data_IF_571395113187
#
_entry.id   IF_571395113187
#
_cell.length_a   1.000
_cell.length_b   1.000
_cell.length_c   1.000
_cell.angle_alpha   90.00
_cell.angle_beta   90.00
_cell.angle_gamma   90.00
#
_symmetry.space_group_name_H-M   'P 1'
#
loop_
_entity.id
_entity.type
_entity.pdbx_description
1 polymer ?
#
# COMPACT_ATOMS: atom_id res chain seq x y z
N UNK A 1 127.05 -39.28 -51.35
CA UNK A 1 125.60 -39.96 -51.76
C UNK A 1 124.89 -40.20 -50.03
N UNK A 2 125.44 -40.59 -49.13
CA UNK A 2 124.16 -41.17 -48.01
C UNK A 2 123.67 -39.73 -47.40
N UNK A 3 123.56 -38.43 -47.38
CA UNK A 3 122.70 -37.26 -47.36
C UNK A 3 121.67 -37.27 -48.58
N UNK A 4 121.51 -37.76 -49.48
CA UNK A 4 120.80 -37.71 -50.67
C UNK A 4 119.89 -38.57 -50.63
N UNK A 5 120.42 -40.01 -50.18
CA UNK A 5 119.77 -41.35 -49.79
C UNK A 5 118.94 -40.82 -48.87
N UNK A 6 118.92 -40.15 -47.69
CA UNK A 6 118.50 -39.87 -46.40
C UNK A 6 117.59 -39.13 -46.77
N UNK A 7 117.64 -37.73 -47.55
CA UNK A 7 116.85 -36.96 -47.70
C UNK A 7 115.13 -38.10 -48.74
N UNK A 8 115.80 -38.23 -49.50
CA UNK A 8 114.91 -39.05 -50.58
C UNK A 8 113.75 -39.73 -49.73
N UNK A 9 114.63 -40.64 -48.59
CA UNK A 9 113.63 -41.57 -47.70
C UNK A 9 112.87 -40.68 -46.75
N UNK A 10 113.62 -39.69 -46.41
CA UNK A 10 112.43 -38.51 -45.55
C UNK A 10 111.71 -38.17 -45.92
N UNK A 11 111.73 -37.84 -47.57
CA UNK A 11 110.15 -37.14 -48.38
C UNK A 11 109.32 -38.46 -48.32
N UNK A 12 109.85 -38.98 -49.11
CA UNK A 12 109.02 -40.55 -49.23
C UNK A 12 108.38 -41.08 -47.99
N UNK A 13 108.73 -40.62 -46.84
CA UNK A 13 107.75 -41.27 -45.33
C UNK A 13 106.91 -39.82 -45.10
N UNK A 14 107.61 -38.79 -45.12
CA UNK A 14 106.47 -37.74 -45.17
C UNK A 14 105.52 -37.79 -46.01
N UNK A 15 105.59 -38.19 -47.19
CA UNK A 15 104.47 -38.49 -48.07
C UNK A 15 103.93 -39.54 -47.90
N UNK A 16 104.14 -40.24 -47.25
CA UNK A 16 103.26 -41.30 -47.05
C UNK A 16 102.27 -41.05 -45.61
N UNK A 17 103.10 -40.61 -44.74
CA UNK A 17 102.43 -40.02 -43.48
C UNK A 17 101.36 -39.00 -43.91
N UNK A 18 101.63 -37.97 -44.99
CA UNK A 18 100.42 -36.98 -45.23
C UNK A 18 99.31 -38.00 -45.86
N UNK A 19 99.85 -39.22 -46.25
CA UNK A 19 98.43 -39.98 -47.64
C UNK A 19 97.58 -40.56 -46.58
N UNK A 20 98.40 -41.42 -45.09
CA UNK A 20 97.58 -41.80 -44.36
C UNK A 20 97.00 -40.91 -43.40
N UNK A 21 97.76 -39.96 -42.96
CA UNK A 21 96.48 -38.32 -42.40
C UNK A 21 95.42 -38.06 -43.12
N UNK A 22 95.81 -38.05 -44.71
CA UNK A 22 94.74 -37.48 -45.39
C UNK A 22 93.25 -38.63 -45.49
N UNK A 23 93.82 -39.83 -45.65
CA UNK A 23 92.90 -41.15 -45.49
C UNK A 23 91.90 -40.95 -44.00
N UNK A 24 92.41 -41.03 -42.85
CA UNK A 24 91.84 -41.06 -41.91
C UNK A 24 91.11 -40.16 -41.30
N UNK A 25 91.57 -38.88 -41.93
CA UNK A 25 90.61 -37.64 -42.21
C UNK A 25 89.72 -37.14 -42.64
N UNK A 26 89.60 -38.60 -43.69
CA UNK A 26 88.60 -38.65 -44.50
C UNK A 26 87.41 -39.99 -44.36
N UNK A 27 88.17 -40.53 -43.14
CA UNK A 27 87.52 -41.71 -42.69
C UNK A 27 86.82 -40.82 -41.01
N UNK A 28 87.35 -40.09 -41.12
CA UNK A 28 86.32 -39.38 -39.70
C UNK A 28 85.70 -38.18 -39.81
N UNK A 29 85.73 -37.40 -41.26
CA UNK A 29 84.71 -36.57 -41.68
C UNK A 29 83.16 -36.66 -41.21
N UNK A 30 82.70 -38.29 -41.65
CA UNK A 30 81.66 -37.93 -41.28
C UNK A 30 80.99 -38.19 -40.22
N UNK A 31 81.54 -38.50 -39.04
CA UNK A 31 81.81 -38.70 -37.84
C UNK A 31 81.60 -37.67 -37.29
N UNK A 32 82.56 -36.46 -37.71
CA UNK A 32 82.60 -35.19 -37.15
C UNK A 32 81.30 -34.48 -37.46
N UNK A 33 80.90 -34.95 -38.93
CA UNK A 33 79.70 -33.93 -39.58
C UNK A 33 78.64 -34.21 -38.34
N UNK A 34 78.03 -35.99 -38.82
CA UNK A 34 76.82 -36.25 -38.26
C UNK A 34 77.26 -35.71 -36.47
N UNK A 35 78.14 -35.24 -35.93
CA UNK A 35 78.28 -35.33 -34.59
C UNK A 35 78.03 -33.65 -34.54
N UNK A 36 78.19 -32.81 -35.28
CA UNK A 36 77.81 -31.61 -35.52
C UNK A 36 76.56 -31.23 -35.86
N UNK A 37 75.88 -31.27 -37.10
CA UNK A 37 74.69 -32.19 -36.96
C UNK A 37 73.51 -32.04 -36.19
N UNK A 38 74.35 -33.60 -35.44
CA UNK A 38 73.55 -33.10 -33.33
C UNK A 38 73.03 -32.54 -32.34
N UNK A 39 75.17 -31.42 -32.52
CA UNK A 39 74.93 -30.25 -31.69
C UNK A 39 74.05 -29.57 -32.11
N UNK A 40 74.11 -28.77 -33.51
CA UNK A 40 73.25 -28.13 -33.90
C UNK A 40 71.95 -28.26 -34.11
N UNK A 41 71.03 -29.33 -34.49
CA UNK A 41 69.91 -29.56 -33.89
C UNK A 41 69.46 -29.66 -32.77
N UNK A 42 70.30 -30.52 -32.01
CA UNK A 42 69.90 -30.44 -30.55
C UNK A 42 70.09 -28.37 -29.90
N UNK A 43 70.60 -27.72 -30.19
CA UNK A 43 70.63 -26.30 -30.13
C UNK A 43 69.55 -25.38 -30.85
N UNK A 44 69.06 -25.96 -31.90
CA UNK A 44 67.75 -24.75 -32.78
C UNK A 44 66.77 -25.56 -31.95
N UNK A 45 66.32 -26.60 -31.70
CA UNK A 45 65.74 -27.72 -30.63
C UNK A 45 65.27 -26.60 -29.35
N UNK A 46 66.69 -26.15 -28.80
CA UNK A 46 67.01 -25.64 -27.26
C UNK A 46 65.66 -24.43 -27.41
N UNK A 47 66.66 -23.59 -28.72
CA UNK A 47 66.40 -22.52 -29.01
C UNK A 47 64.16 -22.15 -29.54
N UNK A 48 63.70 -23.17 -30.23
CA UNK A 48 62.36 -23.44 -30.11
C UNK A 48 61.45 -23.65 -29.10
N UNK A 49 61.90 -24.50 -28.49
CA UNK A 49 61.36 -24.89 -27.19
C UNK A 49 61.38 -23.59 -25.96
N UNK A 50 62.35 -22.94 -25.73
CA UNK A 50 62.46 -21.60 -25.13
C UNK A 50 61.74 -20.41 -25.83
N UNK A 51 61.49 -20.42 -27.04
CA UNK A 51 60.41 -19.64 -27.74
C UNK A 51 58.77 -20.18 -27.09
N UNK A 52 58.63 -21.12 -27.65
CA UNK A 52 57.45 -22.05 -27.34
C UNK A 52 57.20 -21.64 -25.79
N UNK A 53 57.93 -21.46 -24.78
CA UNK A 53 57.47 -21.43 -23.24
C UNK A 53 57.38 -19.76 -23.05
N UNK A 54 58.32 -18.86 -23.71
CA UNK A 54 57.83 -17.72 -24.04
C UNK A 54 56.31 -17.73 -24.35
N UNK A 55 56.32 -17.77 -25.15
CA UNK A 55 54.93 -17.42 -26.09
C UNK A 55 53.79 -18.02 -25.17
N UNK A 56 53.60 -19.22 -24.56
CA UNK A 56 52.74 -19.91 -23.88
C UNK A 56 52.38 -19.28 -22.10
N UNK A 57 53.83 -18.46 -21.52
CA UNK A 57 53.49 -17.85 -20.89
C UNK A 57 52.58 -16.48 -20.66
N UNK A 58 52.88 -15.79 -21.74
CA UNK A 58 52.30 -14.83 -22.35
C UNK A 58 50.91 -14.68 -22.89
N UNK A 59 50.70 -16.24 -23.05
CA UNK A 59 49.55 -16.54 -23.36
C UNK A 59 48.58 -16.26 -22.03
N UNK A 60 49.14 -17.42 -21.21
CA UNK A 60 48.77 -17.12 -19.54
C UNK A 60 48.60 -16.39 -19.24
N UNK A 61 49.75 -15.32 -19.22
CA UNK A 61 49.70 -13.95 -18.32
C UNK A 61 47.82 -13.18 -18.93
N UNK A 62 47.75 -13.14 -20.26
CA UNK A 62 47.18 -12.53 -20.92
C UNK A 62 45.58 -13.15 -20.51
N UNK A 63 45.65 -14.40 -20.29
CA UNK A 63 44.26 -14.95 -20.26
C UNK A 63 44.09 -15.14 -18.91
N UNK A 64 44.72 -15.24 -17.89
CA UNK A 64 44.96 -14.88 -16.28
C UNK A 64 44.11 -13.61 -15.91
N UNK A 65 44.60 -12.32 -16.48
CA UNK A 65 43.97 -10.98 -16.56
C UNK A 65 42.14 -11.10 -16.97
N UNK A 66 42.31 -11.63 -18.33
CA UNK A 66 40.91 -11.43 -18.52
C UNK A 66 40.05 -12.33 -18.03
N UNK A 67 40.43 -13.70 -17.39
CA UNK A 67 39.55 -14.56 -16.58
C UNK A 67 39.48 -13.95 -14.75
N UNK A 68 40.35 -12.91 -14.37
CA UNK A 68 40.25 -12.29 -13.72
C UNK A 68 39.06 -11.11 -13.89
N UNK A 69 39.44 -10.20 -15.03
CA UNK A 69 38.43 -9.07 -15.22
C UNK A 69 37.24 -9.60 -15.18
N UNK A 70 36.83 -10.70 -16.11
CA UNK A 70 35.24 -11.32 -15.69
C UNK A 70 35.14 -11.41 -14.88
N UNK A 71 35.89 -12.19 -13.52
CA UNK A 71 35.20 -12.53 -12.32
C UNK A 71 35.24 -11.53 -11.25
N UNK A 72 35.69 -10.74 -11.61
CA UNK A 72 35.53 -9.02 -10.90
C UNK A 72 34.05 -8.34 -11.24
N UNK A 73 33.82 -8.52 -12.83
CA UNK A 73 32.90 -7.92 -13.45
C UNK A 73 31.55 -8.48 -12.99
N UNK A 74 31.49 -10.29 -12.74
CA UNK A 74 30.41 -10.97 -11.61
C UNK A 74 30.27 -10.76 -10.57
N UNK A 75 31.68 -10.40 -9.96
CA UNK A 75 31.77 -9.62 -8.17
C UNK A 75 30.86 -8.15 -7.92
N UNK A 76 30.93 -7.63 -8.51
CA UNK A 76 30.39 -6.56 -8.65
C UNK A 76 28.93 -6.38 -8.71
N UNK A 77 28.20 -6.97 -9.99
CA UNK A 77 27.17 -7.36 -10.30
C UNK A 77 26.35 -7.88 -9.21
N UNK A 78 26.98 -8.71 -8.10
CA UNK A 78 26.33 -9.74 -7.11
C UNK A 78 25.90 -8.73 -6.21
N UNK A 79 27.51 -8.08 -5.72
CA UNK A 79 27.76 -6.72 -4.80
C UNK A 79 26.16 -6.04 -5.07
N UNK A 80 26.49 -5.52 -6.24
CA UNK A 80 25.23 -4.30 -6.52
C UNK A 80 23.98 -4.78 -6.25
N UNK A 81 23.59 -6.08 -6.55
CA UNK A 81 22.37 -6.61 -6.47
C UNK A 81 21.94 -6.65 -4.74
N UNK A 82 22.97 -7.27 -4.42
CA UNK A 82 22.75 -7.53 -2.63
C UNK A 82 22.08 -6.09 -1.65
N UNK A 83 23.34 -5.36 -2.51
CA UNK A 83 22.54 -4.03 -1.52
C UNK A 83 21.77 -3.35 -1.93
N UNK A 84 20.64 -3.63 -3.34
CA UNK A 84 19.88 -3.26 -3.70
C UNK A 84 18.74 -3.85 -2.75
N UNK A 85 19.00 -5.48 -2.54
CA UNK A 85 18.13 -6.42 -1.71
C UNK A 85 18.14 -5.63 -0.36
N UNK A 86 19.29 -5.62 -0.03
CA UNK A 86 19.06 -5.30 1.66
C UNK A 86 18.47 -3.60 1.76
N UNK A 87 18.61 -2.84 0.65
CA UNK A 87 18.21 -1.47 0.82
C UNK A 87 16.81 -1.41 0.73
N UNK A 88 16.16 -2.29 -0.12
CA UNK A 88 14.76 -2.56 -0.12
C UNK A 88 13.98 -3.22 1.26
N UNK A 89 14.98 -4.02 1.18
CA UNK A 89 14.28 -4.48 2.74
C UNK A 89 14.50 -3.24 3.76
N UNK A 90 15.14 -2.76 3.72
CA UNK A 90 15.67 -2.14 5.35
C UNK A 90 14.20 -0.70 4.72
N UNK A 91 13.61 -0.49 3.31
CA UNK A 91 12.65 0.45 3.65
C UNK A 91 11.51 -0.13 3.47
N UNK A 92 11.32 -1.41 3.27
CA UNK A 92 9.95 -2.15 3.54
C UNK A 92 9.97 -2.37 4.96
N UNK A 93 11.06 -2.78 6.24
CA UNK A 93 11.20 -2.86 7.32
C UNK A 93 10.52 -1.23 7.85
N UNK A 94 10.83 -0.18 7.54
CA UNK A 94 10.12 0.94 7.93
C UNK A 94 9.26 1.56 7.67
N UNK A 95 8.42 0.91 6.35
CA UNK A 95 7.40 0.97 5.57
C UNK A 95 6.39 0.09 6.99
N UNK A 96 6.42 -0.84 6.94
CA UNK A 96 5.52 -2.08 7.72
C UNK A 96 5.43 -1.55 9.29
N UNK A 97 6.66 -0.38 10.12
CA UNK A 97 6.63 0.24 10.86
C UNK A 97 4.93 1.38 11.12
N UNK A 98 5.67 2.52 10.29
CA UNK A 98 4.95 3.30 9.69
C UNK A 98 3.75 3.12 9.28
N UNK A 99 2.65 1.93 8.61
CA UNK A 99 1.82 1.47 8.35
C UNK A 99 1.21 0.94 9.78
N UNK A 100 2.10 0.15 10.72
CA UNK A 100 0.99 -0.22 12.01
C UNK A 100 0.94 0.46 12.43
N UNK A 101 1.42 1.92 12.70
CA UNK A 101 1.36 3.20 13.17
C UNK A 101 0.05 3.39 13.17
N UNK A 102 -0.41 3.95 11.87
CA UNK A 102 -1.39 4.19 10.75
C UNK A 102 -2.45 3.42 11.44
N UNK A 103 -2.49 2.18 10.96
CA UNK A 103 -3.78 0.78 11.12
C UNK A 103 -4.29 1.27 12.60
N UNK A 104 -3.32 1.23 13.65
CA UNK A 104 -3.86 1.71 14.74
C UNK A 104 -4.40 3.03 15.27
N UNK A 105 -3.88 4.03 14.68
CA UNK A 105 -4.13 5.33 15.18
C UNK A 105 -6.17 5.66 13.58
N UNK A 106 -5.95 5.04 12.61
CA UNK A 106 -6.87 4.46 12.21
C UNK A 106 -8.20 4.20 12.54
N UNK A 107 -7.91 3.21 13.54
CA UNK A 107 -9.09 2.50 13.98
C UNK A 107 -9.41 2.56 15.10
N UNK A 108 -8.65 3.68 16.10
CA UNK A 108 -9.24 4.14 17.21
C UNK A 108 -9.18 5.34 17.14
N UNK A 109 -9.56 6.18 15.95
CA UNK A 109 -9.55 7.02 15.21
C UNK A 109 -11.50 7.17 14.70
N UNK A 110 -12.01 5.75 13.74
CA UNK A 110 -13.08 6.10 13.04
C UNK A 110 -13.64 4.74 13.22
N UNK A 111 -13.31 3.55 13.50
CA UNK A 111 -13.78 2.44 13.64
C UNK A 111 -13.96 1.60 14.87
N UNK A 112 -13.18 2.19 16.35
CA UNK A 112 -13.35 1.95 17.35
C UNK A 112 -13.19 3.37 18.38
N UNK A 113 -13.80 4.01 18.20
CA UNK A 113 -13.98 5.42 18.92
C UNK A 113 -14.40 5.05 20.98
N UNK A 114 -12.92 5.08 21.57
CA UNK A 114 -13.48 4.39 23.27
C UNK A 114 -14.21 5.66 23.57
N UNK A 115 -14.32 6.67 23.54
CA UNK A 115 -15.16 8.47 23.97
C UNK A 115 -16.28 8.08 23.98
N UNK A 116 -16.42 8.21 22.13
CA UNK A 116 -18.00 8.04 21.72
C UNK A 116 -18.81 7.09 22.25
N UNK A 117 -18.09 5.70 22.43
CA UNK A 117 -18.69 4.49 23.24
C UNK A 117 -19.30 4.93 24.58
N UNK A 118 -18.10 5.40 25.50
CA UNK A 118 -18.16 5.28 27.02
C UNK A 118 -19.54 6.72 27.34
N UNK A 119 -19.22 7.78 25.89
CA UNK A 119 -20.48 8.40 25.95
C UNK A 119 -22.12 8.16 26.27
N UNK A 120 -21.93 7.19 24.94
CA UNK A 120 -23.17 6.96 24.54
C UNK A 120 -24.09 6.02 25.89
N UNK A 121 -22.70 4.79 26.21
CA UNK A 121 -23.31 4.36 27.69
C UNK A 121 -23.56 5.13 28.61
N UNK A 122 -23.19 6.25 28.66
CA UNK A 122 -23.59 7.40 30.15
C UNK A 122 -24.92 7.31 29.96
N UNK A 123 -25.12 8.15 28.55
CA UNK A 123 -26.52 8.20 28.07
C UNK A 123 -27.39 7.39 28.17
N UNK A 124 -27.18 6.08 28.10
CA UNK A 124 -28.29 5.10 28.28
C UNK A 124 -28.47 5.01 30.36
N UNK A 125 -27.51 4.95 30.57
CA UNK A 125 -27.60 4.97 32.27
C UNK A 125 -28.67 6.31 32.61
N UNK A 126 -28.40 7.23 32.06
CA UNK A 126 -29.05 8.23 32.36
C UNK A 126 -30.56 8.59 32.19
N UNK A 127 -30.99 7.95 30.80
CA UNK A 127 -31.91 7.33 29.90
C UNK A 127 -32.95 6.45 31.26
N UNK A 128 -31.72 5.19 31.53
CA UNK A 128 -32.71 4.08 32.54
C UNK A 128 -33.12 4.52 33.70
N UNK A 129 -32.13 5.50 33.97
CA UNK A 129 -32.37 5.74 35.50
C UNK A 129 -33.60 7.30 35.68
N UNK A 130 -34.12 7.54 34.57
CA UNK A 130 -35.01 8.47 33.93
C UNK A 130 -36.50 7.36 34.01
N UNK A 131 -36.14 6.58 33.50
CA UNK A 131 -37.20 5.73 33.40
C UNK A 131 -37.71 5.14 34.51
N UNK A 132 -36.70 4.82 35.31
CA UNK A 132 -37.19 4.38 36.95
C UNK A 132 -37.99 5.09 37.98
N UNK A 133 -37.33 6.43 37.34
CA UNK A 133 -38.19 7.12 37.99
C UNK A 133 -39.63 7.67 38.17
N UNK A 134 -39.57 7.55 36.66
CA UNK A 134 -41.33 7.63 35.66
C UNK A 134 -41.99 6.20 36.11
N UNK A 135 -41.29 5.17 36.42
CA UNK A 135 -41.94 4.03 36.77
C UNK A 135 -42.06 4.24 38.59
N UNK A 136 -41.37 4.97 39.74
CA UNK A 136 -42.09 5.06 40.78
C UNK A 136 -42.83 5.64 41.06
N UNK A 137 -42.56 6.75 40.70
CA UNK A 137 -43.88 7.59 40.20
C UNK A 137 -45.39 7.20 39.40
N UNK A 138 -45.31 6.50 38.87
CA UNK A 138 -46.60 5.69 38.24
C UNK A 138 -47.04 4.75 39.02
N UNK A 139 -46.46 4.33 40.07
CA UNK A 139 -46.37 3.11 41.05
C UNK A 139 -47.17 3.94 42.17
N UNK A 140 -46.94 5.32 42.28
CA UNK A 140 -47.10 6.07 43.33
C UNK A 140 -48.52 6.14 42.56
N UNK A 141 -48.97 6.68 41.85
CA UNK A 141 -49.89 7.29 41.13
C UNK A 141 -51.29 6.19 41.69
N UNK A 142 -50.63 4.79 40.94
CA UNK A 142 -51.67 3.83 41.11
C UNK A 142 -51.97 3.52 42.20
N UNK A 143 -50.74 3.38 42.86
CA UNK A 143 -51.40 3.06 44.79
C UNK A 143 -52.50 4.16 44.93
N UNK A 144 -51.90 5.23 45.33
CA UNK A 144 -52.73 6.50 45.39
C UNK A 144 -54.33 6.45 44.90
N UNK A 145 -54.53 5.89 43.47
CA UNK A 145 -56.28 5.70 42.84
C UNK A 145 -56.34 4.30 43.29
N UNK A 146 -55.75 3.78 44.24
CA UNK A 146 -56.40 2.02 44.18
C UNK A 146 -57.00 2.80 46.20
N UNK A 147 -56.03 3.45 46.26
CA UNK A 147 -56.76 3.71 47.88
C UNK A 147 -57.75 4.26 48.06
N UNK A 148 -58.05 5.57 47.06
CA UNK A 148 -58.81 6.37 46.81
C UNK A 148 -60.18 5.14 46.17
N UNK A 149 -59.73 4.70 45.26
CA UNK A 149 -61.25 4.06 44.82
C UNK A 149 -61.59 2.71 46.12
N UNK A 150 -60.70 2.29 47.58
CA UNK A 150 -60.95 1.97 48.12
C UNK A 150 -61.71 2.63 49.19
N UNK A 151 -61.34 4.22 49.49
CA UNK A 151 -62.22 4.85 50.50
C UNK A 151 -63.42 5.25 50.04
N UNK A 152 -63.71 5.52 48.37
CA UNK A 152 -65.30 6.08 47.74
C UNK A 152 -65.89 4.32 48.06
N UNK A 153 -65.20 2.95 48.04
CA UNK A 153 -66.06 2.16 48.20
C UNK A 153 -66.90 2.08 49.68
N UNK A 154 -65.72 2.39 50.37
CA UNK A 154 -66.14 1.95 51.80
C UNK A 154 -67.37 3.60 52.30
N UNK A 155 -66.86 4.24 51.27
CA UNK A 155 -68.07 5.62 51.68
C UNK A 155 -69.28 5.12 51.05
N UNK A 156 -69.01 4.77 49.68
CA UNK A 156 -70.46 4.50 49.16
C UNK A 156 -71.23 3.51 50.09
N UNK A 157 -70.64 2.14 50.72
CA UNK A 157 -70.90 1.62 51.20
C UNK A 157 -71.59 1.61 52.49
N UNK A 158 -70.75 3.00 53.36
CA UNK A 158 -71.53 3.24 54.37
C UNK A 158 -73.36 4.50 53.70
N UNK A 159 -72.99 5.12 53.02
CA UNK A 159 -74.27 5.57 51.81
C UNK A 159 -75.28 4.72 51.81
N UNK A 160 -74.70 3.57 51.41
CA UNK A 160 -75.84 2.62 51.04
C UNK A 160 -76.48 1.92 52.64
N UNK A 161 -75.78 2.05 53.56
CA UNK A 161 -76.08 1.37 54.43
C UNK A 161 -77.04 2.62 55.08
N UNK A 162 -76.75 3.75 55.14
CA UNK A 162 -77.70 4.92 55.27
C UNK A 162 -79.19 4.95 54.72
N UNK A 163 -78.77 4.41 53.60
CA UNK A 163 -79.92 4.69 52.58
C UNK A 163 -81.06 3.39 52.71
N UNK A 164 -80.30 2.62 52.67
CA UNK A 164 -81.35 1.03 53.79
C UNK A 164 -82.10 1.07 55.22
N UNK A 165 -81.33 2.18 55.62
CA UNK A 165 -81.70 1.87 57.39
C UNK A 165 -81.98 3.25 57.50
N UNK A 166 -82.38 3.96 56.32
CA UNK A 166 -83.02 5.65 56.86
C UNK A 166 -84.07 5.69 57.39
N UNK A 167 -85.19 4.96 57.57
CA UNK A 167 -86.30 4.85 58.33
C UNK A 167 -85.97 4.26 59.88
N UNK A 168 -84.93 4.52 60.28
CA UNK A 168 -84.99 4.18 61.70
C UNK A 168 -84.16 5.74 62.23
N UNK A 169 -84.21 6.41 61.34
CA UNK A 169 -83.87 7.85 61.71
C UNK A 169 -84.68 8.16 63.64
N UNK A 170 -84.13 9.03 64.37
CA UNK A 170 -84.71 9.72 65.67
C UNK A 170 -86.11 10.46 65.33
N UNK A 171 -86.85 10.43 65.83
CA UNK A 171 -88.31 11.00 65.60
C UNK A 171 -88.68 12.10 66.77
N UNK A 172 -89.49 13.26 66.61
CA UNK A 172 -89.64 14.05 68.07
C UNK A 172 -90.16 13.53 68.73
N UNK A 173 -90.45 12.22 68.62
CA UNK A 173 -91.52 11.85 69.75
C UNK A 173 -90.65 10.53 70.19
N UNK A 174 -89.91 9.86 69.95
CA UNK A 174 -88.90 8.36 69.94
C UNK A 174 -88.06 8.45 69.67
N UNK A 175 -86.74 8.50 69.93
CA UNK A 175 -85.21 8.39 69.75
C UNK A 175 -85.36 7.11 68.76
N UNK A 176 -84.18 7.41 67.92
CA UNK A 176 -84.05 6.18 67.01
C UNK A 176 -83.01 5.12 67.22
N UNK A 177 -83.00 3.93 66.67
CA UNK A 177 -82.24 2.64 67.02
C UNK A 177 -80.49 2.98 67.14
N UNK A 178 -80.16 4.27 66.52
CA UNK A 178 -78.88 5.01 66.17
C UNK A 178 -78.39 6.66 67.06
N UNK A 179 -79.46 6.30 67.54
CA UNK A 179 -79.47 7.31 68.61
C UNK A 179 -78.75 7.16 70.09
N UNK A 180 -78.30 5.95 69.92
CA UNK A 180 -77.69 5.41 71.09
C UNK A 180 -76.48 6.03 72.22
N UNK A 181 -76.29 6.88 72.75
CA UNK A 181 -75.21 7.14 73.81
C UNK A 181 -75.34 8.74 74.63
N UNK A 182 -75.52 8.79 75.44
CA UNK A 182 -75.36 9.94 76.36
C UNK A 182 -74.51 11.03 75.69
N UNK A 183 -73.67 10.76 74.81
CA UNK A 183 -72.80 12.11 73.82
C UNK A 183 -73.54 12.19 72.55
N UNK A 184 -74.15 13.21 72.60
CA UNK A 184 -74.71 13.91 71.58
C UNK A 184 -74.28 14.59 70.55
N UNK A 185 -72.49 13.70 70.27
CA UNK A 185 -71.89 13.84 69.51
C UNK A 185 -71.65 12.92 68.51
N UNK A 186 -72.43 12.79 67.57
CA UNK A 186 -72.14 12.67 66.14
C UNK A 186 -72.44 11.03 66.15
N UNK A 187 -73.18 10.12 65.92
CA UNK A 187 -72.73 8.87 65.09
C UNK A 187 -73.39 9.44 63.73
N UNK A 188 -72.24 9.12 63.04
CA UNK A 188 -71.73 9.09 61.55
C UNK A 188 -73.03 9.01 60.52
N UNK A 189 -73.50 7.74 60.93
CA UNK A 189 -74.26 7.58 60.05
C UNK A 189 -75.90 8.03 60.11
N UNK A 190 -76.01 8.27 61.81
CA UNK A 190 -77.64 9.16 61.88
C UNK A 190 -77.36 10.72 60.98
N UNK A 191 -76.12 11.29 61.36
CA UNK A 191 -75.91 11.99 60.23
C UNK A 191 -75.82 12.55 58.73
N UNK A 192 -75.69 11.78 58.46
CA UNK A 192 -75.50 10.93 56.92
C UNK A 192 -76.98 10.56 56.32
N UNK A 193 -77.84 10.09 57.33
CA UNK A 193 -79.18 9.75 56.94
C UNK A 193 -80.34 11.37 57.23
N UNK A 194 -79.64 12.28 58.12
CA UNK A 194 -80.27 13.53 58.27
C UNK A 194 -80.43 13.93 56.63
N UNK A 195 -79.08 14.47 56.05
CA UNK A 195 -79.30 14.74 55.11
C UNK A 195 -79.34 14.35 53.58
N UNK A 196 -80.22 13.03 53.79
CA UNK A 196 -80.44 12.55 52.76
C UNK A 196 -82.07 12.68 52.66
N UNK A 197 -82.39 13.05 51.25
CA UNK A 197 -83.73 13.42 51.04
C UNK A 197 -83.84 12.44 50.26
N UNK A 198 -85.91 12.00 49.92
CA UNK A 198 -86.50 11.30 49.62
C UNK A 198 -85.78 11.11 48.03
N UNK A 199 -85.41 11.96 47.01
CA UNK A 199 -85.17 12.33 45.99
C UNK A 199 -83.35 11.02 45.80
N UNK A 200 -82.68 11.63 46.50
CA UNK A 200 -81.35 10.83 46.62
C UNK A 200 -81.20 9.28 47.30
N UNK A 201 -81.95 9.01 47.71
CA UNK A 201 -82.68 7.50 48.17
C UNK A 201 -83.24 6.69 47.35
N UNK A 202 -83.77 7.54 46.18
CA UNK A 202 -84.64 6.79 44.93
C UNK A 202 -83.53 6.67 43.83
N UNK A 203 -82.58 7.96 43.88
CA UNK A 203 -81.35 7.69 42.89
C UNK A 203 -80.27 6.59 43.36
N UNK A 204 -79.79 6.81 44.17
CA UNK A 204 -79.13 5.61 45.07
C UNK A 204 -79.40 3.87 45.03
N UNK A 205 -80.88 4.08 44.87
CA UNK A 205 -81.45 2.32 44.85
C UNK A 205 -81.55 2.69 43.49
N UNK A 206 -81.70 3.14 42.63
CA UNK A 206 -81.24 3.10 40.97
C UNK A 206 -80.41 2.61 40.33
N UNK A 207 -78.95 3.55 40.78
CA UNK A 207 -77.81 3.60 41.02
C UNK A 207 -77.22 2.03 41.17
N UNK A 208 -78.09 1.60 41.79
CA UNK A 208 -77.26 -0.37 42.87
C UNK A 208 -78.50 -0.94 42.48
N UNK A 209 -78.96 -0.97 41.36
CA UNK A 209 -80.18 -1.81 41.17
C UNK A 209 -79.28 -2.87 40.12
N UNK A 210 -79.46 -4.24 39.91
CA UNK A 210 -78.77 -5.59 39.15
C UNK A 210 -78.68 -5.26 37.89
N UNK A 211 -79.87 -3.96 37.22
CA UNK A 211 -80.44 -4.17 36.11
C UNK A 211 -80.04 -2.46 35.63
N UNK A 212 -78.44 -1.97 36.59
CA UNK A 212 -78.58 -0.59 36.00
C UNK A 212 -77.16 -0.48 34.71
N UNK A 213 -77.61 -0.99 33.57
CA UNK A 213 -76.29 -0.68 32.62
C UNK A 213 -75.62 1.14 32.96
N UNK A 214 -74.20 1.20 33.29
CA UNK A 214 -74.16 2.18 32.71
C UNK A 214 -73.45 2.45 31.45
N UNK A 215 -73.13 3.76 30.40
CA UNK A 215 -72.83 3.43 29.37
C UNK A 215 -70.83 3.97 28.74
N UNK A 216 -70.58 4.19 30.09
CA UNK A 216 -69.00 4.52 29.67
C UNK A 216 -67.56 3.82 30.35
N UNK A 217 -67.90 2.66 29.81
CA UNK A 217 -66.54 1.63 30.06
C UNK A 217 -65.98 1.15 28.72
N UNK A 218 -65.77 1.99 27.68
CA UNK A 218 -65.58 1.31 26.11
C UNK A 218 -64.36 2.88 26.25
N UNK A 219 -62.78 2.14 26.47
CA UNK A 219 -61.75 2.67 26.21
C UNK A 219 -60.69 1.39 26.51
N UNK A 220 -60.60 0.77 26.53
CA UNK A 220 -59.48 -0.36 26.42
C UNK A 220 -58.45 0.07 25.03
N UNK A 221 -57.11 0.58 25.68
CA UNK A 221 -56.55 0.87 23.77
C UNK A 221 -55.92 -0.48 23.85
N UNK A 222 -56.40 -0.41 22.61
CA UNK A 222 -55.90 -1.57 21.44
C UNK A 222 -54.48 -2.21 22.19
N UNK A 223 -54.29 -3.28 22.35
CA UNK A 223 -53.20 -3.83 22.35
C UNK A 223 -52.98 -4.65 21.09
N UNK A 224 -52.52 -3.91 19.80
CA UNK A 224 -51.33 -4.28 18.86
C UNK A 224 -50.36 -2.99 18.35
N UNK A 225 -49.36 -3.31 19.16
CA UNK A 225 -48.21 -2.80 18.70
C UNK A 225 -47.04 -3.31 19.72
N UNK A 226 -46.23 -4.35 19.30
CA UNK A 226 -45.33 -4.72 19.79
C UNK A 226 -44.88 -6.41 19.71
N UNK A 227 -44.50 -6.76 18.24
CA UNK A 227 -43.24 -7.71 17.61
C UNK A 227 -43.74 -7.92 16.44
N UNK A 228 -42.29 -7.40 15.57
CA UNK A 228 -41.71 -7.98 14.90
C UNK A 228 -40.63 -7.31 14.21
N UNK A 229 -39.82 -7.09 14.83
CA UNK A 229 -37.97 -6.55 14.90
C UNK A 229 -37.15 -6.75 15.63
N UNK A 230 -36.18 -7.62 15.89
CA UNK A 230 -34.76 -7.85 15.97
C UNK A 230 -35.01 -9.53 16.00
N UNK A 231 -34.24 -10.03 14.85
CA UNK A 231 -33.46 -10.96 14.60
C UNK A 231 -33.42 -10.98 13.01
N UNK A 232 -32.36 -10.64 12.53
CA UNK A 232 -31.36 -11.45 11.43
C UNK A 232 -30.62 -10.83 10.78
N UNK A 233 -29.76 -10.72 11.62
CA UNK A 233 -27.67 -10.68 10.96
C UNK A 233 -26.90 -11.89 10.91
N UNK A 234 -27.31 -12.83 9.94
CA UNK A 234 -25.74 -12.73 10.01
C UNK A 234 -24.99 -12.57 8.35
N UNK A 235 -24.09 -11.77 8.58
CA UNK A 235 -22.67 -12.27 8.47
C UNK A 235 -21.99 -12.97 7.35
N UNK A 236 -21.49 -12.36 6.87
CA UNK A 236 -20.08 -13.08 5.38
C UNK A 236 -20.66 -14.83 5.00
N UNK A 237 -20.64 -14.43 3.60
CA UNK A 237 -19.20 -14.71 3.10
C UNK A 237 -19.55 -15.16 1.32
N UNK A 238 -18.90 -14.15 0.50
CA UNK A 238 -19.36 -15.05 -1.10
C UNK A 238 -18.19 -14.05 -1.77
N UNK A 239 -17.31 -14.61 -2.19
CA UNK A 239 -16.34 -14.21 -3.34
C UNK A 239 -16.54 -14.83 -4.57
N UNK A 240 -16.40 -14.64 -5.37
CA UNK A 240 -17.07 -15.87 -7.28
C UNK A 240 -18.31 -15.24 -7.19
N UNK A 241 -18.11 -13.89 -8.74
CA UNK A 241 -18.76 -14.68 -9.68
C UNK A 241 -18.04 -13.74 -10.96
N UNK A 242 -17.42 -13.21 -11.45
CA UNK A 242 -17.09 -12.11 -13.04
C UNK A 242 -18.09 -13.29 -13.95
N UNK A 243 -19.20 -13.14 -14.08
CA UNK A 243 -19.74 -13.68 -15.50
C UNK A 243 -20.61 -12.80 -16.31
N UNK A 244 -20.68 -12.59 -17.40
CA UNK A 244 -21.02 -11.54 -18.53
C UNK A 244 -22.45 -11.48 -18.83
N UNK A 245 -23.24 -10.32 -18.14
CA UNK A 245 -24.51 -10.04 -18.50
C UNK A 245 -24.40 -10.14 -20.33
N UNK A 246 -24.98 -11.14 -20.76
CA UNK A 246 -25.52 -10.50 -22.13
C UNK A 246 -26.69 -10.17 -22.09
N UNK A 247 -27.30 -8.81 -22.40
CA UNK A 247 -28.09 -7.76 -22.19
C UNK A 247 -29.28 -8.88 -23.52
N UNK A 248 -30.17 -9.32 -23.32
CA UNK A 248 -31.10 -9.68 -23.87
C UNK A 248 -31.90 -8.07 -24.64
N UNK A 249 -31.99 -8.45 -26.62
CA UNK A 249 -32.32 -7.26 -27.02
C UNK A 249 -33.70 -6.42 -26.33
N UNK A 250 -34.46 -5.36 -26.47
CA UNK A 250 -35.48 -5.14 -26.14
C UNK A 250 -36.72 -5.55 -27.33
N UNK A 251 -37.78 -5.68 -27.03
CA UNK A 251 -38.73 -5.95 -28.18
C UNK A 251 -38.85 -4.75 -29.12
N UNK A 252 -38.94 -5.14 -30.51
CA UNK A 252 -38.72 -3.85 -31.24
C UNK A 252 -40.60 -3.01 -31.53
N UNK A 253 -40.46 -2.04 -31.35
CA UNK A 253 -42.19 -1.84 -31.55
C UNK A 253 -42.24 -1.97 -32.64
N UNK A 254 -43.32 -2.26 -33.21
CA UNK A 254 -44.25 -2.06 -34.48
C UNK A 254 -44.76 -0.56 -34.45
N UNK A 255 -44.12 0.24 -34.92
CA UNK A 255 -45.34 1.50 -34.88
C UNK A 255 -45.56 0.97 -36.73
N UNK A 256 -46.93 1.13 -36.83
CA UNK A 256 -47.77 1.15 -38.16
C UNK A 256 -46.65 2.31 -38.86
N UNK A 257 -46.79 2.40 -39.80
CA UNK A 257 -46.48 2.58 -41.36
C UNK A 257 -46.77 4.58 -41.35
N UNK A 258 -46.74 4.74 -40.66
CA UNK A 258 -47.32 6.39 -41.09
C UNK A 258 -45.98 7.29 -41.15
N UNK A 259 -45.81 7.79 -42.55
CA UNK A 259 -44.42 9.00 -42.29
C UNK A 259 -45.11 9.68 -41.95
N UNK A 260 -43.60 9.83 -40.62
CA UNK A 260 -43.68 11.20 -39.51
C UNK A 260 -43.90 12.48 -40.61
N UNK A 261 -44.73 13.29 -40.31
CA UNK A 261 -44.84 14.52 -40.79
C UNK A 261 -43.34 15.90 -40.38
N UNK A 262 -42.37 16.06 -41.48
CA UNK A 262 -41.50 16.55 -40.90
C UNK A 262 -40.42 16.26 -41.88
N UNK A 263 -39.30 17.09 -42.38
CA UNK A 263 -37.76 16.22 -42.59
C UNK A 263 -37.81 15.63 -42.21
N UNK A 264 -38.09 14.51 -41.77
CA UNK A 264 -37.79 13.19 -40.97
C UNK A 264 -37.48 11.98 -41.39
N UNK A 265 -36.27 11.63 -41.51
CA UNK A 265 -36.22 9.98 -42.71
C UNK A 265 -36.93 9.13 -42.33
N UNK A 266 -37.58 8.20 -43.08
CA UNK A 266 -38.33 6.94 -42.93
C UNK A 266 -37.34 6.06 -42.23
N UNK A 267 -38.74 5.07 -41.83
CA UNK A 267 -37.70 3.79 -40.42
C UNK A 267 -37.24 3.03 -41.33
N UNK A 268 -37.64 2.89 -42.38
CA UNK A 268 -36.54 2.50 -43.26
C UNK A 268 -35.54 2.56 -43.14
N UNK A 269 -35.31 3.99 -44.24
CA UNK A 269 -33.59 4.62 -44.39
C UNK A 269 -32.89 4.85 -42.64
N UNK A 270 -33.41 5.37 -41.84
CA UNK A 270 -32.82 5.29 -41.02
C UNK A 270 -32.33 4.17 -40.13
N UNK A 271 -33.00 2.66 -40.98
CA UNK A 271 -32.65 1.16 -40.23
C UNK A 271 -30.97 0.88 -41.18
N UNK A 272 -31.26 1.49 -42.68
CA UNK A 272 -30.36 1.00 -43.54
C UNK A 272 -29.26 2.60 -43.50
N UNK A 273 -29.37 3.60 -42.04
CA UNK A 273 -28.27 4.25 -42.09
C UNK A 273 -27.38 3.48 -41.09
N UNK A 274 -28.42 3.55 -39.94
CA UNK A 274 -28.11 2.34 -38.71
C UNK A 274 -27.36 1.08 -39.32
N UNK A 275 -27.74 0.20 -40.35
CA UNK A 275 -26.89 -0.56 -40.77
C UNK A 275 -25.32 -0.45 -41.60
N UNK A 276 -25.27 0.78 -42.15
CA UNK A 276 -24.34 1.10 -43.03
C UNK A 276 -23.17 0.96 -42.26
N UNK A 277 -22.12 -0.11 -42.25
CA UNK A 277 -20.61 -0.37 -42.09
C UNK A 277 -19.94 0.98 -41.70
N UNK A 278 -19.78 1.11 -40.27
CA UNK A 278 -18.90 2.49 -39.92
C UNK A 278 -17.71 2.46 -41.35
N UNK A 279 -17.32 3.62 -41.77
CA UNK A 279 -16.32 4.27 -42.57
C UNK A 279 -15.16 4.90 -41.45
N UNK A 280 -14.50 4.53 -40.67
CA UNK A 280 -13.78 5.22 -39.90
C UNK A 280 -12.97 6.30 -40.50
N UNK A 281 -12.70 7.35 -40.22
CA UNK A 281 -11.52 8.13 -40.72
C UNK A 281 -10.00 7.73 -40.59
N UNK A 282 -9.34 7.94 -41.70
CA UNK A 282 -8.13 7.85 -41.55
C UNK A 282 -7.40 7.71 -39.84
N UNK A 283 -7.79 8.70 -39.33
CA UNK A 283 -7.36 8.87 -37.84
C UNK A 283 -7.90 7.98 -36.84
N UNK A 284 -9.58 7.02 -37.26
CA UNK A 284 -9.81 5.71 -36.33
C UNK A 284 -9.31 4.93 -36.71
N UNK A 285 -9.26 4.68 -37.89
CA UNK A 285 -8.46 3.95 -38.42
C UNK A 285 -7.15 3.05 -38.02
N UNK A 286 -6.26 3.59 -37.93
CA UNK A 286 -5.16 3.90 -37.83
C UNK A 286 -4.88 3.55 -35.96
N UNK A 287 -4.05 2.74 -35.39
CA UNK A 287 -3.65 2.64 -34.08
C UNK A 287 -3.01 4.13 -33.54
N UNK A 288 -2.95 4.64 -32.57
CA UNK A 288 -2.54 5.61 -31.94
C UNK A 288 -0.97 5.81 -31.63
N UNK A 289 -0.15 4.54 -31.86
CA UNK A 289 0.91 4.14 -31.79
C UNK A 289 1.57 3.54 -32.90
N UNK A 290 0.88 4.24 -34.13
CA UNK A 290 1.06 3.29 -35.30
C UNK A 290 2.82 4.18 -35.65
N UNK A 291 2.51 5.40 -35.52
CA UNK A 291 4.09 5.76 -35.86
C UNK A 291 5.05 5.17 -35.21
N UNK A 292 4.89 5.03 -33.78
CA UNK A 292 5.70 4.53 -32.91
C UNK A 292 6.27 2.97 -33.19
N UNK A 293 5.19 2.50 -33.68
CA UNK A 293 5.50 0.85 -34.07
C UNK A 293 5.98 0.45 -34.89
N UNK A 294 5.96 1.45 -36.19
CA UNK A 294 6.46 1.48 -37.33
C UNK A 294 7.76 1.98 -37.42
N UNK A 295 8.01 3.19 -36.12
CA UNK A 295 9.49 3.23 -36.06
C UNK A 295 10.20 1.98 -34.97
N UNK A 296 9.31 1.07 -34.34
CA UNK A 296 10.43 -0.01 -33.45
C UNK A 296 10.77 -1.10 -34.99
N UNK A 297 9.79 -1.33 -35.49
CA UNK A 297 9.31 -1.96 -36.47
C UNK A 297 10.84 -1.96 -38.01
N UNK A 298 11.32 -0.78 -38.15
CA UNK A 298 12.13 -0.47 -38.72
C UNK A 298 13.88 -0.36 -37.66
N UNK A 299 13.66 -0.06 -36.61
CA UNK A 299 15.07 -0.31 -36.03
C UNK A 299 15.30 -1.79 -35.64
N UNK A 300 14.19 -2.69 -35.45
CA UNK A 300 14.41 -4.16 -35.59
C UNK A 300 15.03 -4.42 -36.87
N UNK A 301 14.28 -4.00 -37.99
CA UNK A 301 14.97 -4.50 -39.38
C UNK A 301 16.57 -4.05 -39.22
N UNK A 302 16.65 -3.30 -38.98
CA UNK A 302 18.53 -2.11 -38.66
C UNK A 302 19.01 -3.25 -37.92
N UNK A 303 18.27 -3.65 -36.72
CA UNK A 303 19.25 -4.34 -35.78
C UNK A 303 19.47 -5.56 -36.15
N UNK A 304 18.41 -6.18 -37.16
CA UNK A 304 18.70 -7.70 -37.52
C UNK A 304 20.25 -7.67 -38.36
N UNK A 305 20.29 -6.30 -39.24
CA UNK A 305 21.24 -6.19 -40.19
C UNK A 305 22.48 -6.01 -39.88
N UNK A 306 23.03 -5.69 -38.49
CA UNK A 306 24.06 -5.07 -37.37
C UNK A 306 24.80 -6.45 -37.19
N UNK A 307 26.32 -6.21 -37.34
CA UNK A 307 27.48 -7.42 -37.09
C UNK A 307 28.18 -7.00 -35.91
N UNK A 308 28.47 -5.78 -35.79
CA UNK A 308 28.87 -5.37 -34.44
C UNK A 308 28.02 -4.46 -34.10
N UNK A 309 27.81 -4.57 -32.15
CA UNK A 309 26.59 -3.74 -31.60
C UNK A 309 27.68 -2.56 -30.74
N UNK A 310 28.99 -2.89 -30.72
CA UNK A 310 29.65 -1.93 -30.27
C UNK A 310 29.96 -0.45 -31.19
N UNK A 311 29.43 0.22 -30.94
CA UNK A 311 29.77 1.79 -31.72
C UNK A 311 31.33 2.35 -31.85
N UNK A 312 31.64 2.38 -33.01
CA UNK A 312 33.35 2.60 -33.15
C UNK A 312 33.74 3.77 -32.44
N UNK A 313 34.20 3.99 -31.54
CA UNK A 313 34.41 4.58 -30.96
C UNK A 313 36.48 4.97 -30.82
N UNK A 314 37.05 5.94 -31.64
CA UNK A 314 38.18 5.80 -31.79
C UNK A 314 39.35 6.06 -30.76
N UNK A 315 38.96 6.85 -29.82
CA UNK A 315 39.44 7.11 -28.11
C UNK A 315 38.63 6.85 -26.87
N UNK A 316 38.74 6.23 -25.92
CA UNK A 316 38.40 6.00 -24.80
C UNK A 316 39.16 6.63 -23.94
N UNK A 317 38.74 7.96 -23.47
CA UNK A 317 39.31 8.35 -22.53
C UNK A 317 38.47 7.99 -21.56
N UNK A 318 39.31 6.68 -20.40
CA UNK A 318 38.98 6.36 -19.31
C UNK A 318 38.89 7.39 -18.16
N UNK A 319 38.28 8.13 -17.56
CA UNK A 319 38.80 9.02 -16.13
C UNK A 319 38.10 7.84 -15.07
N UNK A 320 39.11 7.16 -14.44
CA UNK A 320 39.24 6.60 -13.73
C UNK A 320 39.46 7.07 -12.37
N UNK A 321 37.74 7.25 -11.68
CA UNK A 321 37.40 8.12 -10.34
C UNK A 321 38.53 7.04 -9.27
N UNK A 322 39.51 8.02 -8.62
CA UNK A 322 40.21 7.29 -7.56
C UNK A 322 39.39 6.04 -6.32
N UNK A 323 39.67 5.10 -6.26
CA UNK A 323 38.88 4.33 -5.25
C UNK A 323 39.84 4.01 -4.07
N UNK A 324 39.77 4.90 -2.92
CA UNK A 324 40.31 4.03 -1.99
C UNK A 324 40.85 3.15 -1.04
N UNK A 325 41.94 2.58 -1.37
CA UNK A 325 42.11 0.94 -0.37
C UNK A 325 41.50 1.18 0.92
N UNK A 326 40.98 -0.32 1.31
CA UNK A 326 40.54 -0.28 2.72
C UNK A 326 41.54 -0.41 4.11
N UNK A 327 43.00 -0.54 3.17
CA UNK A 327 43.55 -0.68 4.79
C UNK A 327 44.59 0.41 5.04
N UNK A 328 44.73 1.92 4.57
CA UNK A 328 45.48 2.98 5.13
C UNK A 328 45.22 3.64 6.18
N UNK A 329 45.18 2.98 7.34
CA UNK A 329 44.68 3.61 8.70
C UNK A 329 46.06 4.13 8.96
N UNK A 330 46.25 5.34 8.34
CA UNK A 330 47.25 5.81 9.19
C UNK A 330 47.30 6.68 10.52
N UNK A 331 48.24 6.73 11.70
CA UNK A 331 48.08 7.40 13.10
C UNK A 331 47.38 8.83 12.51
N UNK A 332 47.62 9.41 11.25
CA UNK A 332 46.67 10.89 10.99
C UNK A 332 46.04 10.94 9.68
N UNK A 333 44.51 11.38 10.23
CA UNK A 333 43.65 11.15 9.96
C UNK A 333 43.30 12.14 8.36
N UNK A 334 43.51 11.58 7.40
CA UNK A 334 43.43 11.94 5.59
C UNK A 334 42.49 13.71 6.25
N UNK A 335 43.81 14.78 6.24
CA UNK A 335 43.11 15.89 6.41
C UNK A 335 42.56 16.23 5.25
N UNK A 336 41.59 16.75 4.84
CA UNK A 336 40.87 17.65 3.65
C UNK A 336 42.14 18.44 2.78
N UNK A 337 42.58 17.87 2.13
CA UNK A 337 43.80 18.41 1.11
C UNK A 337 42.62 19.47 0.21
N UNK A 338 42.96 20.49 0.66
CA UNK A 338 42.35 21.64 -0.59
C UNK A 338 41.62 22.78 0.15
N UNK A 339 40.95 22.77 1.37
CA UNK A 339 39.83 24.16 1.90
C UNK A 339 39.66 24.44 2.85
N UNK A 340 40.63 24.15 3.41
CA UNK A 340 40.87 24.96 5.49
C UNK A 340 42.01 25.26 5.83
N UNK A 341 43.34 25.23 5.56
CA UNK A 341 44.44 25.41 6.41
C UNK A 341 45.36 25.64 5.70
N UNK A 342 45.92 25.99 4.39
CA UNK A 342 46.42 26.47 3.03
C UNK A 342 46.28 28.30 3.08
N UNK A 343 45.05 28.47 3.08
CA UNK A 343 44.94 29.90 2.98
C UNK A 343 44.05 30.35 3.96
N UNK A 344 44.36 31.91 4.92
CA UNK A 344 43.72 32.15 5.87
C UNK A 344 42.50 32.79 5.20
N UNK A 345 41.86 32.39 4.94
CA UNK A 345 39.82 32.58 4.96
C UNK A 345 39.27 33.88 6.07
N UNK A 346 40.26 35.07 5.85
CA UNK A 346 39.58 36.00 6.83
C UNK A 346 38.69 36.75 5.91
N UNK A 347 37.09 36.64 5.70
CA UNK A 347 36.16 36.87 5.04
C UNK A 347 36.35 38.65 5.54
N UNK A 348 36.56 39.38 6.30
CA UNK A 348 36.75 40.56 7.30
C UNK A 348 37.60 41.80 6.46
N UNK A 349 38.34 40.27 5.56
CA UNK A 349 39.91 41.28 5.26
C UNK A 349 39.63 41.79 3.48
N UNK A 350 38.42 40.66 2.92
CA UNK A 350 38.33 40.65 1.46
C UNK A 350 36.99 42.22 1.07
N UNK A 351 36.55 42.57 2.38
CA UNK A 351 35.70 43.81 2.21
C UNK A 351 36.52 45.13 2.45
N UNK A 352 37.96 45.42 2.11
CA UNK A 352 38.41 46.57 1.30
C UNK A 352 37.43 47.41 0.53
N UNK A 353 36.52 48.42 1.07
CA UNK A 353 35.98 49.31 0.39
C UNK A 353 36.73 50.01 -0.75
N UNK A 354 37.94 49.67 -0.91
CA UNK A 354 39.09 50.45 -2.05
C UNK A 354 39.25 49.72 -3.17
N UNK A 355 38.22 49.42 -3.99
CA UNK A 355 38.47 48.66 -5.26
C UNK A 355 40.32 49.09 -5.80
N UNK A 356 41.00 48.28 -6.00
CA UNK A 356 42.50 48.56 -6.63
C UNK A 356 42.46 49.32 -7.48
N UNK A 357 43.28 50.72 -7.44
CA UNK A 357 43.60 51.38 -8.59
C UNK A 357 44.35 50.39 -9.64
N UNK A 358 44.05 50.84 -10.47
CA UNK A 358 45.29 50.18 -12.17
C UNK A 358 46.15 51.19 -12.07
N UNK A 359 47.47 50.63 -12.17
CA UNK A 359 48.41 51.89 -12.15
C UNK A 359 49.25 52.03 -13.56
N UNK A 360 48.40 51.00 -14.39
CA UNK A 360 49.06 50.79 -15.97
C UNK A 360 47.54 50.91 -16.53
N UNK A 361 48.00 51.83 -17.93
CA UNK A 361 46.29 51.41 -18.66
C UNK A 361 46.28 50.22 -19.26
N UNK A 362 44.88 49.79 -19.76
CA UNK A 362 44.48 48.60 -20.68
C UNK A 362 45.05 48.55 -21.97
N UNK A 363 45.22 47.59 -21.75
CA UNK A 363 45.83 47.22 -23.03
C UNK A 363 44.59 46.54 -24.30
N UNK A 364 44.11 47.75 -24.83
CA UNK A 364 43.34 47.32 -25.98
C UNK A 364 43.23 46.09 -26.58
N UNK A 365 44.16 45.47 -26.90
CA UNK A 365 44.23 43.99 -27.34
C UNK A 365 42.77 43.34 -26.95
N UNK A 366 42.73 43.45 -25.35
CA UNK A 366 42.29 42.05 -24.82
C UNK A 366 40.45 42.58 -24.50
N UNK A 367 40.50 43.86 -24.87
CA UNK A 367 38.70 43.94 -24.62
C UNK A 367 37.83 43.16 -25.37
N UNK A 368 38.58 42.61 -26.47
CA UNK A 368 37.97 42.11 -27.79
C UNK A 368 37.36 40.40 -27.33
N UNK A 369 38.28 40.06 -26.36
CA UNK A 369 37.78 38.63 -25.44
C UNK A 369 36.74 38.56 -24.75
N UNK A 370 36.55 39.60 -23.83
CA UNK A 370 35.60 39.07 -23.32
C UNK A 370 34.09 39.61 -23.22
N UNK A 371 33.59 39.81 -24.73
CA UNK A 371 32.07 39.57 -25.15
C UNK A 371 31.62 38.96 -26.20
N UNK A 372 32.66 37.55 -25.62
CA UNK A 372 31.76 36.45 -26.88
C UNK A 372 32.25 35.14 -25.92
N UNK A 373 31.80 35.52 -24.61
CA UNK A 373 31.41 33.94 -23.76
C UNK A 373 29.83 34.50 -22.89
#
# INVERSE_FOLDING_TARGET
MTHIILCINQKHQLMTDIFIAKEQAADQLKNEFYSAVKIQAWFRGVRLRAYIKHLNNSATIIQKHWRSYMARGIFRRMVSSTLEQMRIAHYNTMATVIQKVWRGYYVRKHVHNFYARQRYLEAIVDINNYVLEDLYKYEDIVIAKAEKSRAEKLENDRLLKATRNHFMLSTNQSAGVYALSKCRENNEIELIMRNLTSHDIENIRQKNSPDYYSPSACTAPSRDLYNSANSDTPSYDASLASESSKQSPLPKIVTSSRKQQGPFKSIEQVEMIKSKPLQPTLRVSTDFYSVEKARYSMIAKEEVKQVIDDRFSPFKTVRHTHVPMLHTESQYSTLKYGNAHFREEDESRLTLKDRFKTVLPPIKVFDHANSSF
#
